data_IF_015461802708
#
_entry.id   IF_015461802708
#
_cell.length_a   1.000
_cell.length_b   1.000
_cell.length_c   1.000
_cell.angle_alpha   90.00
_cell.angle_beta   90.00
_cell.angle_gamma   90.00
#
_symmetry.space_group_name_H-M   'P 1'
#
loop_
_entity.id
_entity.type
_entity.pdbx_description
1 polymer ?
#
# COMPACT_ATOMS: atom_id res chain seq x y z
N UNK A 1 -23.75 19.74 15.02
CA UNK A 1 -22.73 19.31 15.02
C UNK A 1 -21.49 20.56 15.18
N UNK A 2 -20.39 19.28 16.44
CA UNK A 2 -19.60 20.45 16.46
C UNK A 2 -18.24 19.77 16.02
N UNK A 3 -17.07 20.66 15.72
CA UNK A 3 -15.92 20.64 15.39
C UNK A 3 -15.28 21.08 16.96
N UNK A 4 -13.95 20.59 17.36
CA UNK A 4 -13.24 21.10 18.24
C UNK A 4 -12.06 21.27 18.24
N UNK A 5 -11.01 21.83 17.97
CA UNK A 5 -9.49 22.73 17.76
C UNK A 5 -9.25 23.03 18.47
N UNK A 6 -7.96 22.10 18.77
CA UNK A 6 -7.00 22.24 20.07
C UNK A 6 -5.74 22.46 19.88
N UNK A 7 -5.01 22.16 19.13
CA UNK A 7 -3.94 22.05 18.54
C UNK A 7 -2.65 22.77 19.86
N UNK A 8 -2.75 22.45 21.08
CA UNK A 8 -1.76 23.11 22.30
C UNK A 8 -0.35 22.67 21.68
N UNK A 9 0.46 24.28 22.09
CA UNK A 9 1.42 24.73 21.77
C UNK A 9 2.39 23.09 21.94
N UNK A 10 3.59 22.97 20.91
CA UNK A 10 4.45 21.99 21.18
C UNK A 10 5.47 21.73 21.89
N UNK A 11 5.72 21.18 23.25
CA UNK A 11 6.62 21.37 24.10
C UNK A 11 7.96 21.29 24.00
N UNK A 12 8.91 22.30 24.33
CA UNK A 12 10.09 22.39 23.96
C UNK A 12 10.87 20.82 23.91
N UNK A 13 11.83 21.36 23.23
CA UNK A 13 12.73 19.91 22.78
C UNK A 13 11.95 18.96 21.65
N UNK A 14 10.32 19.14 21.62
CA UNK A 14 9.57 18.20 20.50
C UNK A 14 9.55 18.92 19.21
N UNK A 15 9.11 17.98 18.14
CA UNK A 15 8.60 18.49 17.32
C UNK A 15 7.74 17.82 16.19
N UNK A 16 7.31 17.89 15.25
CA UNK A 16 5.93 17.11 14.50
C UNK A 16 6.98 16.27 13.92
N UNK A 17 6.72 15.02 14.21
CA UNK A 17 7.11 13.45 13.44
C UNK A 17 6.40 13.47 12.56
N UNK A 18 4.47 12.89 12.47
CA UNK A 18 3.53 12.80 11.60
C UNK A 18 2.33 13.61 11.84
N UNK A 19 1.31 13.89 10.66
CA UNK A 19 0.30 14.73 10.87
C UNK A 19 -0.43 14.25 10.37
N UNK A 20 -2.03 15.36 10.89
CA UNK A 20 -3.19 14.26 9.98
C UNK A 20 -3.39 12.66 10.25
N UNK A 21 -3.16 13.06 11.45
CA UNK A 21 -3.71 10.70 11.53
C UNK A 21 -4.74 10.72 12.32
N UNK A 22 -5.73 9.42 11.95
CA UNK A 22 -6.43 9.75 12.50
C UNK A 22 -6.76 8.09 13.44
N UNK A 23 -7.30 8.06 14.90
CA UNK A 23 -7.53 7.62 15.17
C UNK A 23 -8.03 5.78 14.75
N UNK A 24 -7.43 4.98 14.31
CA UNK A 24 -8.12 3.95 13.50
C UNK A 24 -8.83 2.71 14.60
N UNK A 25 -10.03 2.26 14.17
CA UNK A 25 -10.66 1.56 14.60
C UNK A 25 -12.13 2.31 15.59
N UNK A 26 -11.80 3.84 15.71
CA UNK A 26 -12.70 4.37 16.55
C UNK A 26 -14.75 4.38 16.64
N UNK A 27 -15.08 3.35 15.10
CA UNK A 27 -15.91 3.36 15.04
C UNK A 27 -16.39 1.70 15.72
N UNK A 28 -15.27 0.88 16.74
CA UNK A 28 -15.90 -0.04 17.64
C UNK A 28 -15.76 0.52 18.74
N UNK A 29 -15.40 1.93 19.30
CA UNK A 29 -15.33 2.24 20.58
C UNK A 29 -16.29 3.38 20.13
N UNK A 30 -16.84 3.54 19.96
CA UNK A 30 -18.06 4.81 20.05
C UNK A 30 -18.83 5.08 21.75
N UNK A 31 -18.88 4.18 22.16
CA UNK A 31 -18.95 4.48 24.00
C UNK A 31 -18.16 4.97 24.58
N UNK A 32 -16.53 4.71 23.97
CA UNK A 32 -15.53 5.00 24.91
C UNK A 32 -15.38 6.60 24.29
N UNK A 33 -15.22 6.56 23.15
CA UNK A 33 -14.46 7.92 22.04
C UNK A 33 -16.18 9.01 22.09
N UNK A 34 -17.23 8.98 22.22
CA UNK A 34 -18.12 9.99 22.25
C UNK A 34 -18.42 10.44 23.54
N UNK A 35 -18.37 9.93 25.19
CA UNK A 35 -17.91 11.07 26.26
C UNK A 35 -16.56 11.88 25.80
N UNK A 36 -15.67 11.23 25.50
CA UNK A 36 -14.21 12.12 25.19
C UNK A 36 -14.20 12.71 24.27
N UNK A 37 -15.24 12.57 22.94
CA UNK A 37 -15.08 13.83 22.47
C UNK A 37 -15.93 15.26 22.59
N UNK A 38 -16.95 14.61 23.93
CA UNK A 38 -17.97 15.73 24.36
C UNK A 38 -17.76 16.27 25.61
N UNK A 39 -16.51 16.12 26.14
CA UNK A 39 -15.59 16.45 27.18
C UNK A 39 -14.90 17.63 26.67
N UNK A 40 -15.00 18.31 25.70
CA UNK A 40 -14.48 19.31 24.86
C UNK A 40 -12.82 19.86 25.54
N UNK A 41 -12.33 19.20 26.51
CA UNK A 41 -10.96 19.70 26.91
C UNK A 41 -10.23 18.28 27.45
N UNK A 42 -9.67 18.05 26.34
CA UNK A 42 -9.09 16.31 26.70
C UNK A 42 -7.50 16.60 26.20
N UNK A 43 -6.71 15.42 26.63
CA UNK A 43 -5.33 14.99 25.65
C UNK A 43 -5.81 13.72 25.29
N UNK A 44 -4.47 13.01 25.05
CA UNK A 44 -4.30 11.81 24.04
C UNK A 44 -3.09 11.90 24.94
N UNK A 45 -2.66 10.22 25.18
CA UNK A 45 -1.90 8.97 25.66
C UNK A 45 -1.65 7.79 24.71
N UNK A 46 -0.33 7.47 24.57
CA UNK A 46 -0.16 6.57 23.93
C UNK A 46 0.18 5.15 24.75
N UNK A 47 -0.53 3.88 24.86
CA UNK A 47 -0.19 3.11 25.60
C UNK A 47 0.08 1.35 25.01
N UNK A 48 1.21 0.79 25.19
CA UNK A 48 1.41 -0.23 24.13
C UNK A 48 0.76 -1.37 24.57
N UNK A 49 0.01 -2.33 23.81
CA UNK A 49 -0.75 -3.60 23.73
C UNK A 49 -0.06 -4.94 23.12
N UNK A 50 1.55 -5.23 23.39
CA UNK A 50 1.88 -6.57 23.32
C UNK A 50 1.49 -7.59 22.38
N UNK A 51 0.41 -7.95 23.50
CA UNK A 51 0.01 -8.87 23.43
C UNK A 51 -1.73 -8.97 22.52
N UNK A 52 -1.97 -8.37 21.75
CA UNK A 52 -2.12 -8.03 20.86
C UNK A 52 -2.98 -9.03 20.10
N UNK A 53 -3.86 -9.65 19.77
CA UNK A 53 -3.84 -11.06 19.31
C UNK A 53 -3.80 -10.97 17.43
N UNK A 54 -4.23 -9.84 17.09
CA UNK A 54 -4.29 -9.66 15.41
C UNK A 54 -2.98 -8.35 15.36
N UNK A 55 -2.50 -7.32 15.93
CA UNK A 55 -1.13 -6.73 15.80
C UNK A 55 -0.06 -6.54 16.62
N UNK A 56 1.12 -7.17 16.94
CA UNK A 56 1.75 -7.59 18.03
C UNK A 56 2.88 -5.80 18.04
N UNK A 57 2.14 -4.74 17.27
CA UNK A 57 2.28 -4.01 17.26
C UNK A 57 1.80 -2.25 17.52
N UNK A 58 0.85 -3.16 18.29
CA UNK A 58 -0.79 -2.47 18.81
C UNK A 58 -0.29 -1.98 20.08
N UNK A 59 -0.90 -0.15 19.19
CA UNK A 59 -0.73 1.05 20.40
C UNK A 59 -2.11 1.85 20.34
N UNK A 60 -2.62 1.73 21.73
CA UNK A 60 -3.96 1.98 21.94
C UNK A 60 -3.67 4.07 21.90
N UNK A 61 -4.59 4.91 21.31
CA UNK A 61 -4.80 5.62 21.77
C UNK A 61 -5.99 5.81 22.81
N UNK A 62 -5.32 6.16 23.99
CA UNK A 62 -6.16 7.16 25.62
C UNK A 62 -6.78 8.58 25.26
N UNK A 63 -7.72 8.78 25.13
CA UNK A 63 -8.30 9.94 25.48
C UNK A 63 -8.67 10.29 27.10
N UNK A 64 -7.73 11.29 27.46
CA UNK A 64 -7.71 11.74 28.51
C UNK A 64 -8.76 12.93 29.19
N UNK A 65 -9.63 12.98 29.93
CA UNK A 65 -10.14 14.17 30.33
C UNK A 65 -9.82 14.49 31.98
N UNK A 66 -10.38 15.54 32.54
CA UNK A 66 -9.96 15.54 33.79
C UNK A 66 -10.84 14.49 34.82
N UNK A 67 -11.67 13.75 34.55
CA UNK A 67 -12.18 12.65 35.44
C UNK A 67 -12.23 11.23 34.57
N UNK A 68 -11.33 11.17 33.49
CA UNK A 68 -11.78 10.06 33.22
C UNK A 68 -10.27 9.84 31.84
N UNK A 69 -10.51 8.38 31.75
CA UNK A 69 -9.75 7.95 30.67
C UNK A 69 -10.27 6.75 29.61
N UNK A 70 -10.35 7.00 28.76
CA UNK A 70 -11.28 6.18 27.29
C UNK A 70 -10.42 5.84 26.61
N UNK A 71 -10.18 4.28 25.68
CA UNK A 71 -10.08 3.61 25.44
C UNK A 71 -10.99 4.14 23.89
N UNK A 72 -9.90 4.83 23.28
CA UNK A 72 -10.75 5.61 21.85
C UNK A 72 -10.68 4.83 20.52
N UNK A 73 -9.45 4.15 20.32
CA UNK A 73 -8.76 3.50 19.37
C UNK A 73 -7.34 3.11 19.30
N UNK A 74 -6.59 2.86 17.52
CA UNK A 74 -5.50 2.67 18.17
C UNK A 74 -4.68 3.89 17.07
N UNK A 75 -3.71 3.79 17.21
CA UNK A 75 -2.66 3.94 16.42
C UNK A 75 -2.62 3.41 14.84
N UNK A 76 -2.33 4.21 13.86
CA UNK A 76 -2.63 3.16 12.50
C UNK A 76 -1.43 1.84 12.25
N UNK A 77 -1.85 0.95 12.00
CA UNK A 77 -1.01 0.12 12.09
C UNK A 77 0.42 0.63 11.38
N UNK A 78 1.14 1.34 10.40
CA UNK A 78 2.05 1.37 9.78
C UNK A 78 3.11 2.35 10.86
N UNK A 79 2.07 2.88 11.15
CA UNK A 79 2.83 4.26 12.09
C UNK A 79 3.10 3.46 13.66
N UNK A 80 1.93 2.51 13.70
CA UNK A 80 2.72 1.86 15.08
C UNK A 80 3.90 1.11 14.78
N UNK A 81 3.66 0.23 13.97
CA UNK A 81 4.82 -0.34 14.07
C UNK A 81 6.31 0.48 13.39
N UNK A 82 5.96 1.53 12.44
CA UNK A 82 6.97 2.50 12.83
C UNK A 82 7.58 2.75 14.34
N UNK A 83 6.67 3.95 14.83
CA UNK A 83 7.23 4.07 16.36
C UNK A 83 8.41 3.17 17.06
N UNK A 84 7.37 1.78 16.92
CA UNK A 84 7.87 0.22 17.55
C UNK A 84 9.37 0.12 17.30
N UNK A 85 9.32 -0.10 15.72
CA UNK A 85 10.70 -0.51 15.15
C UNK A 85 11.85 0.49 15.15
N UNK A 86 11.41 1.56 15.48
CA UNK A 86 12.44 2.85 15.43
C UNK A 86 12.87 2.70 17.05
N UNK A 87 12.47 2.18 17.69
CA UNK A 87 12.37 2.43 19.49
C UNK A 87 11.63 3.61 19.77
N UNK A 88 11.21 4.48 18.81
CA UNK A 88 10.69 6.07 19.38
C UNK A 88 9.33 5.70 20.62
N UNK A 89 8.85 4.72 20.93
CA UNK A 89 7.77 4.65 21.95
C UNK A 89 7.80 5.91 23.01
N UNK A 90 8.68 5.84 23.91
CA UNK A 90 8.84 6.81 25.08
C UNK A 90 9.38 7.99 24.96
N UNK A 91 9.44 8.04 23.24
CA UNK A 91 9.78 9.31 22.95
C UNK A 91 8.99 9.87 22.02
N UNK A 92 7.81 9.37 21.90
CA UNK A 92 7.01 10.33 20.82
C UNK A 92 5.54 10.69 22.04
N UNK A 93 4.74 11.30 21.67
CA UNK A 93 3.47 11.07 22.02
C UNK A 93 2.38 11.71 21.09
N UNK A 94 1.55 11.02 21.24
CA UNK A 94 0.07 12.15 20.59
C UNK A 94 -0.29 13.17 21.09
N UNK A 95 -0.66 14.19 20.20
CA UNK A 95 -1.11 15.59 20.34
C UNK A 95 -2.36 15.80 19.69
N UNK A 96 -3.08 16.40 20.81
CA UNK A 96 -4.89 16.42 19.97
C UNK A 96 -4.82 17.58 19.00
N UNK A 97 -5.43 17.20 17.86
CA UNK A 97 -5.61 18.14 16.56
C UNK A 97 -6.67 18.49 16.64
N UNK A 98 -7.80 17.94 16.16
CA UNK A 98 -8.96 17.79 16.34
C UNK A 98 -10.17 16.63 16.77
N UNK A 99 -11.16 17.31 17.50
CA UNK A 99 -11.74 16.38 17.63
C UNK A 99 -13.37 16.99 16.29
N UNK A 100 -14.32 15.48 16.20
CA UNK A 100 -15.89 15.89 15.49
C UNK A 100 -16.76 15.26 15.75
N UNK A 101 -17.85 15.25 15.86
CA UNK A 101 -19.04 14.67 16.11
C UNK A 101 -19.94 14.92 14.78
N UNK A 102 -20.27 13.80 14.03
CA UNK A 102 -20.35 14.55 13.01
C UNK A 102 -22.55 13.88 13.15
N UNK A 103 -23.17 14.37 12.19
CA UNK A 103 -24.32 13.26 11.90
C UNK A 103 -23.97 11.64 11.35
N UNK A 104 -25.31 11.25 11.80
CA UNK A 104 -25.36 9.65 12.10
C UNK A 104 -24.20 8.89 12.76
N UNK A 105 -24.05 9.33 13.99
CA UNK A 105 -23.26 9.02 14.83
C UNK A 105 -21.48 8.60 14.17
N UNK A 106 -21.17 9.60 13.00
CA UNK A 106 -19.95 9.62 12.63
C UNK A 106 -19.07 10.22 14.01
N UNK A 107 -17.94 9.47 14.15
CA UNK A 107 -16.97 10.35 15.02
C UNK A 107 -15.84 10.00 14.34
N UNK A 108 -14.72 11.41 14.66
CA UNK A 108 -13.30 11.54 14.08
C UNK A 108 -12.59 11.77 15.55
N UNK A 109 -11.31 11.26 15.64
CA UNK A 109 -10.43 12.26 16.53
C UNK A 109 -9.48 12.09 15.36
N UNK A 110 -8.85 13.36 15.36
CA UNK A 110 -7.60 13.59 14.18
C UNK A 110 -6.66 14.14 15.43
N UNK A 111 -5.11 13.34 14.86
CA UNK A 111 -3.85 13.91 16.41
C UNK A 111 -2.51 13.63 15.36
N UNK A 112 -1.62 14.39 15.50
CA UNK A 112 -0.58 14.53 15.50
C UNK A 112 0.21 13.46 16.12
N UNK A 113 1.67 12.74 15.73
CA UNK A 113 2.63 11.83 16.50
C UNK A 113 3.93 13.03 16.70
N UNK A 114 3.85 13.96 17.93
CA UNK A 114 5.36 14.88 17.97
C UNK A 114 5.92 13.82 18.85
N UNK A 115 7.32 13.71 18.76
CA UNK A 115 8.62 13.27 19.34
C UNK A 115 9.83 14.55 19.23
N UNK A 116 10.98 14.12 19.85
CA UNK A 116 12.11 14.57 20.52
C UNK A 116 12.77 15.07 19.39
N UNK A 117 13.22 16.29 19.12
CA UNK A 117 13.79 16.53 17.96
C UNK A 117 15.53 15.73 17.68
N UNK A 118 15.98 15.70 18.90
CA UNK A 118 17.15 14.63 18.99
C UNK A 118 16.99 13.17 18.63
N UNK A 119 15.70 12.64 18.34
CA UNK A 119 15.25 11.26 18.09
C UNK A 119 15.01 11.25 16.48
N UNK A 120 14.86 12.56 15.76
CA UNK A 120 13.67 12.43 14.25
C UNK A 120 14.82 11.77 13.90
N UNK A 121 16.02 11.38 13.91
CA UNK A 121 16.99 11.06 12.25
C UNK A 121 16.45 9.77 12.49
N UNK A 122 16.56 8.81 14.03
CA UNK A 122 15.71 7.56 13.72
C UNK A 122 14.65 7.56 13.76
N UNK A 123 13.90 7.61 14.21
CA UNK A 123 12.50 8.04 13.50
C UNK A 123 12.78 7.92 11.93
N UNK A 124 13.31 8.78 11.19
CA UNK A 124 12.96 8.61 10.08
C UNK A 124 13.76 7.66 9.56
N UNK A 125 15.01 6.70 9.81
CA UNK A 125 15.50 5.84 9.06
C UNK A 125 14.60 4.48 9.15
N UNK A 126 13.48 4.53 10.22
CA UNK A 126 12.52 3.63 9.79
C UNK A 126 11.71 4.11 8.02
N UNK A 127 12.51 3.37 7.17
CA UNK A 127 12.00 3.49 5.50
C UNK A 127 11.62 2.37 5.70
N UNK A 128 9.74 2.41 6.14
CA UNK A 128 8.67 1.11 6.00
C UNK A 128 9.55 0.05 5.50
N UNK A 129 10.01 -1.08 6.74
CA UNK A 129 10.72 -2.58 6.16
C UNK A 129 9.65 -3.79 5.58
N UNK A 130 8.30 -3.13 5.07
CA UNK A 130 7.54 -4.31 4.25
C UNK A 130 8.98 -4.47 2.98
N UNK A 131 9.14 -5.82 3.07
CA UNK A 131 9.61 -6.12 1.52
C UNK A 131 8.91 -5.58 0.03
N UNK A 132 9.52 -5.17 -0.68
CA UNK A 132 8.79 -4.48 -2.12
C UNK A 132 8.14 -5.57 -2.33
N UNK A 133 6.92 -4.69 -2.85
CA UNK A 133 5.98 -5.89 -3.38
C UNK A 133 5.91 -6.33 -4.84
N UNK A 134 5.52 -7.44 -5.00
CA UNK A 134 5.99 -8.11 -6.32
C UNK A 134 5.47 -7.25 -7.95
N UNK A 135 4.63 -6.30 -7.72
CA UNK A 135 4.76 -5.03 -8.71
C UNK A 135 6.15 -3.98 -8.65
N UNK A 136 6.71 -4.03 -7.81
CA UNK A 136 7.98 -3.46 -7.66
C UNK A 136 8.93 -3.43 -8.57
N UNK A 137 9.00 -4.91 -7.57
CA UNK A 137 9.99 -6.07 -7.74
C UNK A 137 9.74 -6.04 -10.03
N UNK A 138 8.99 -6.07 -9.99
CA UNK A 138 8.55 -6.21 -11.66
C UNK A 138 9.03 -4.84 -12.18
N UNK A 139 8.55 -3.59 -11.93
CA UNK A 139 9.24 -2.52 -12.41
C UNK A 139 10.92 -2.72 -12.64
N UNK A 140 11.51 -2.62 -11.09
CA UNK A 140 13.08 -2.93 -11.37
C UNK A 140 13.47 -4.20 -12.53
N UNK A 141 12.89 -5.25 -12.84
CA UNK A 141 13.16 -5.80 -13.62
C UNK A 141 12.98 -5.35 -15.20
N UNK A 142 11.67 -4.76 -15.04
CA UNK A 142 11.11 -4.06 -16.26
C UNK A 142 12.31 -3.25 -16.97
N UNK A 143 12.82 -2.19 -16.45
CA UNK A 143 13.86 -1.13 -16.07
C UNK A 143 15.38 -1.71 -16.41
N UNK A 144 15.37 -2.74 -16.09
CA UNK A 144 16.67 -3.61 -15.83
C UNK A 144 17.62 -2.93 -14.75
N UNK A 145 17.02 -2.64 -13.85
CA UNK A 145 17.10 -2.03 -12.42
C UNK A 145 17.78 -3.01 -11.57
N UNK A 146 19.14 -2.89 -11.07
CA UNK A 146 19.85 -3.66 -10.05
C UNK A 146 18.74 -3.77 -8.38
N UNK A 147 18.09 -5.13 -8.33
CA UNK A 147 17.40 -5.09 -7.10
C UNK A 147 17.91 -5.15 -5.82
N UNK A 148 18.18 -4.41 -4.58
CA UNK A 148 19.44 -4.44 -3.91
C UNK A 148 18.71 -5.84 -2.87
N UNK A 149 19.21 -6.08 -2.03
CA UNK A 149 19.29 -7.33 -0.86
C UNK A 149 18.72 -6.51 -0.20
N UNK A 150 17.38 -6.62 0.26
CA UNK A 150 16.18 -6.44 1.43
C UNK A 150 15.55 -5.07 1.04
N UNK A 151 15.75 -5.05 0.13
CA UNK A 151 14.56 -3.67 -0.88
C UNK A 151 13.71 -3.97 -0.03
N UNK A 152 13.09 -2.53 0.53
CA UNK A 152 12.05 -2.48 1.00
C UNK A 152 11.18 -1.61 0.42
N UNK A 153 9.66 -1.99 0.39
CA UNK A 153 8.59 -1.17 -0.40
C UNK A 153 8.37 0.27 -0.66
N UNK A 154 9.03 0.72 0.30
CA UNK A 154 9.39 2.43 0.11
C UNK A 154 10.65 2.73 -0.84
N UNK A 155 11.70 2.23 -0.75
CA UNK A 155 12.98 2.29 -1.06
C UNK A 155 12.50 1.87 -2.81
N UNK A 156 12.19 0.91 -3.05
CA UNK A 156 11.39 0.70 -4.33
C UNK A 156 10.58 1.43 -5.12
N UNK A 157 9.75 2.50 -4.45
CA UNK A 157 8.81 3.26 -4.10
C UNK A 157 9.05 4.66 -4.93
N UNK A 158 10.58 4.84 -4.24
CA UNK A 158 11.45 6.48 -4.43
C UNK A 158 12.22 6.16 -5.90
N UNK A 159 12.64 5.21 -5.82
CA UNK A 159 14.20 4.33 -7.12
C UNK A 159 12.83 4.51 -8.31
N UNK A 160 11.36 3.99 -8.19
CA UNK A 160 10.74 3.86 -9.52
C UNK A 160 10.22 5.52 -9.59
N UNK A 161 9.52 5.92 -8.90
CA UNK A 161 9.06 7.15 -9.31
C UNK A 161 10.08 7.91 -9.92
N UNK A 162 11.57 8.03 -9.34
CA UNK A 162 12.79 9.04 -9.81
C UNK A 162 12.98 8.75 -10.94
N UNK A 163 13.27 7.20 -11.07
CA UNK A 163 13.32 6.35 -12.64
C UNK A 163 12.80 6.96 -14.07
N UNK A 164 10.94 7.02 -13.18
CA UNK A 164 10.27 7.38 -14.39
C UNK A 164 9.92 8.86 -14.46
N UNK A 165 10.24 9.60 -13.59
CA UNK A 165 10.82 10.96 -13.69
C UNK A 165 11.63 11.35 -15.01
N UNK A 166 12.61 10.56 -14.55
CA UNK A 166 14.10 10.62 -16.03
C UNK A 166 13.18 10.62 -17.19
N UNK A 167 12.39 9.19 -17.57
CA UNK A 167 11.80 8.71 -18.64
C UNK A 167 10.77 10.08 -18.92
N UNK A 168 10.40 10.64 -18.23
CA UNK A 168 9.04 11.74 -18.73
C UNK A 168 9.95 12.65 -19.26
N UNK A 169 10.99 13.26 -19.04
CA UNK A 169 12.03 14.34 -19.71
C UNK A 169 12.74 13.53 -20.66
N UNK A 170 13.08 12.31 -20.55
CA UNK A 170 14.33 11.86 -21.49
C UNK A 170 13.96 10.73 -22.57
N UNK A 171 12.68 9.81 -22.29
CA UNK A 171 11.75 9.36 -23.24
C UNK A 171 10.74 8.82 -22.88
N UNK A 172 9.42 9.76 -23.23
CA UNK A 172 8.38 9.58 -22.95
C UNK A 172 7.57 8.10 -23.24
N UNK A 173 8.05 7.65 -24.63
CA UNK A 173 6.76 6.70 -24.74
C UNK A 173 7.40 5.26 -24.45
N UNK A 174 9.04 5.53 -23.41
CA UNK A 174 9.30 4.20 -22.59
C UNK A 174 8.21 4.04 -21.23
N UNK A 175 7.17 5.40 -20.80
CA UNK A 175 6.95 5.03 -19.71
C UNK A 175 5.14 4.55 -20.40
N UNK A 176 4.45 4.84 -21.47
CA UNK A 176 3.57 3.94 -21.82
C UNK A 176 3.94 2.71 -22.26
N UNK A 177 5.00 2.10 -22.75
CA UNK A 177 5.48 1.25 -22.83
C UNK A 177 5.33 -0.11 -21.68
N UNK A 178 6.02 0.65 -20.31
CA UNK A 178 5.80 0.42 -19.12
C UNK A 178 4.73 0.04 -18.53
N UNK A 179 3.69 1.22 -18.41
CA UNK A 179 2.36 0.66 -17.91
C UNK A 179 1.20 -0.59 -18.76
N UNK A 180 1.07 -0.08 -20.13
CA UNK A 180 1.07 -1.41 -20.91
C UNK A 180 1.51 -2.74 -20.34
N UNK A 181 2.86 -2.84 -19.68
CA UNK A 181 3.29 -3.65 -19.91
C UNK A 181 2.77 -4.15 -18.34
N UNK A 182 2.71 -3.15 -17.46
CA UNK A 182 1.60 -3.61 -16.20
C UNK A 182 0.48 -4.27 -16.69
N UNK A 183 -0.20 -3.44 -17.24
CA UNK A 183 -1.91 -3.85 -17.65
C UNK A 183 -2.10 -5.16 -18.12
N UNK A 184 -0.95 -5.91 -18.94
CA UNK A 184 -0.96 -6.59 -19.30
C UNK A 184 -0.98 -7.93 -18.13
N UNK A 185 0.50 -7.59 -16.95
CA UNK A 185 0.33 -8.31 -16.00
C UNK A 185 -0.92 -8.89 -15.14
N UNK A 186 -1.70 -7.36 -15.08
CA UNK A 186 -2.72 -7.11 -14.06
C UNK A 186 -4.51 -7.75 -14.73
N UNK A 187 -4.36 -7.63 -16.10
CA UNK A 187 -5.14 -8.58 -16.96
C UNK A 187 -5.65 -10.05 -16.57
N UNK A 188 -3.93 -10.98 -16.90
CA UNK A 188 -4.20 -11.99 -16.62
C UNK A 188 -4.11 -12.53 -15.10
N UNK A 189 -4.18 -11.70 -13.90
CA UNK A 189 -4.12 -11.91 -12.94
C UNK A 189 -5.50 -11.59 -12.53
N UNK A 190 -6.25 -10.81 -13.08
CA UNK A 190 -8.31 -10.46 -13.19
C UNK A 190 -8.77 -12.17 -13.60
N UNK A 191 -9.57 -12.69 -12.73
CA UNK A 191 -10.38 -14.13 -12.60
C UNK A 191 -11.47 -13.82 -13.77
N UNK A 192 -12.07 -12.54 -14.39
CA UNK A 192 -12.86 -12.57 -15.28
C UNK A 192 -12.40 -12.50 -16.41
N UNK A 193 -11.32 -11.82 -16.24
CA UNK A 193 -10.80 -11.74 -18.08
C UNK A 193 -10.13 -13.39 -18.15
N UNK A 194 -9.94 -13.74 -17.38
CA UNK A 194 -9.08 -15.01 -17.26
C UNK A 194 -10.39 -16.61 -17.92
N UNK A 195 -11.57 -16.05 -17.16
CA UNK A 195 -12.77 -16.76 -17.48
C UNK A 195 -13.28 -16.76 -19.27
N UNK A 196 -13.37 -15.08 -18.88
CA UNK A 196 -13.59 -14.59 -21.02
C UNK A 196 -12.97 -15.64 -21.49
N UNK A 197 -11.74 -15.71 -21.56
CA UNK A 197 -10.23 -16.38 -22.53
C UNK A 197 -10.35 -17.67 -22.27
N UNK A 198 -11.20 -18.07 -21.13
CA UNK A 198 -11.26 -20.04 -20.79
C UNK A 198 -10.03 -20.33 -20.69
N UNK A 199 -8.57 -19.58 -19.95
CA UNK A 199 -7.48 -20.11 -19.51
C UNK A 199 -7.54 -20.09 -17.89
N UNK A 200 -6.25 -20.58 -17.72
CA UNK A 200 -5.95 -20.47 -15.95
C UNK A 200 -4.69 -20.04 -16.08
N UNK A 201 -4.74 -19.54 -14.44
CA UNK A 201 -3.64 -18.28 -14.13
C UNK A 201 -2.28 -18.84 -14.64
N UNK A 202 -1.70 -18.00 -15.16
CA UNK A 202 -0.30 -18.07 -15.84
C UNK A 202 0.63 -17.99 -14.67
N UNK A 203 2.21 -18.69 -14.66
CA UNK A 203 3.09 -18.12 -13.68
C UNK A 203 3.31 -16.45 -14.12
N UNK A 204 4.00 -16.08 -13.63
CA UNK A 204 4.36 -14.90 -14.21
C UNK A 204 5.48 -14.99 -14.77
N UNK A 205 6.37 -15.99 -14.56
CA UNK A 205 7.72 -16.63 -15.47
C UNK A 205 7.40 -17.06 -17.05
N UNK A 206 5.69 -17.77 -16.60
CA UNK A 206 5.66 -18.08 -18.39
C UNK A 206 5.16 -16.65 -19.22
N UNK A 207 4.30 -15.55 -18.16
CA UNK A 207 3.67 -14.69 -19.09
C UNK A 207 5.22 -13.78 -19.62
N UNK A 208 5.59 -13.75 -18.29
CA UNK A 208 7.11 -12.67 -18.91
C UNK A 208 8.22 -13.54 -20.32
N UNK A 209 8.38 -14.92 -20.29
CA UNK A 209 8.53 -16.00 -21.79
C UNK A 209 7.86 -15.35 -22.81
N UNK A 210 6.78 -15.54 -22.45
CA UNK A 210 5.73 -14.91 -23.86
C UNK A 210 6.02 -14.05 -24.33
N UNK A 211 5.74 -12.87 -23.45
CA UNK A 211 6.47 -11.30 -23.93
C UNK A 211 7.95 -11.16 -24.56
N UNK A 212 8.79 -12.13 -23.93
CA UNK A 212 10.02 -11.73 -23.87
C UNK A 212 10.29 -12.37 -25.63
N UNK A 213 9.74 -13.45 -25.90
CA UNK A 213 9.17 -13.66 -27.48
C UNK A 213 8.63 -12.66 -28.43
N UNK A 214 7.72 -12.00 -27.97
CA UNK A 214 6.89 -11.52 -28.83
C UNK A 214 7.39 -10.07 -29.20
N UNK A 215 8.04 -9.54 -27.91
CA UNK A 215 9.12 -8.34 -27.98
C UNK A 215 10.09 -8.65 -29.11
N UNK A 216 10.95 -9.82 -29.14
CA UNK A 216 11.67 -10.12 -30.10
C UNK A 216 11.50 -10.45 -31.46
N UNK A 217 9.87 -10.47 -31.78
CA UNK A 217 9.38 -10.58 -33.03
C UNK A 217 8.79 -9.15 -33.13
N UNK A 218 9.53 -7.75 -32.30
CA UNK A 218 8.93 -6.73 -32.99
C UNK A 218 7.62 -6.04 -32.10
N UNK A 219 7.17 -6.50 -31.79
CA UNK A 219 5.57 -6.29 -31.21
C UNK A 219 5.74 -5.51 -29.51
N UNK A 220 5.49 -4.51 -29.72
CA UNK A 220 5.26 -3.70 -28.50
C UNK A 220 4.31 -4.21 -27.32
N UNK A 221 4.43 -3.45 -26.13
CA UNK A 221 3.72 -3.89 -25.13
C UNK A 221 2.69 -2.74 -25.14
N UNK A 222 2.63 -2.16 -25.71
CA UNK A 222 1.36 -1.08 -26.36
C UNK A 222 0.26 -1.61 -26.77
N UNK A 223 1.23 -2.31 -28.60
CA UNK A 223 0.24 -3.26 -28.96
C UNK A 223 0.19 -4.34 -27.98
N UNK A 224 0.33 -5.04 -27.73
CA UNK A 224 -0.05 -6.92 -26.77
C UNK A 224 -0.88 -6.44 -25.90
N UNK A 225 -1.00 -5.27 -25.04
CA UNK A 225 -2.19 -4.43 -24.62
C UNK A 225 -3.53 -4.47 -25.13
N UNK A 226 -3.23 -4.15 -26.31
CA UNK A 226 -4.60 -4.05 -27.12
C UNK A 226 -5.04 -5.43 -27.91
N UNK A 227 -3.88 -6.42 -28.19
CA UNK A 227 -4.57 -7.87 -29.06
C UNK A 227 -3.85 -8.97 -27.92
N UNK A 228 -4.96 -8.76 -26.58
CA UNK A 228 -4.69 -9.89 -25.63
C UNK A 228 -4.39 -11.33 -25.96
N UNK A 229 -5.20 -11.54 -27.45
CA UNK A 229 -5.41 -12.94 -28.28
C UNK A 229 -4.08 -13.51 -28.63
N UNK A 230 -3.41 -12.41 -29.01
CA UNK A 230 -1.80 -12.58 -29.63
C UNK A 230 -0.84 -13.13 -28.43
N UNK A 231 -1.05 -12.45 -26.88
CA UNK A 231 -0.44 -13.44 -25.99
C UNK A 231 -0.87 -14.48 -25.71
N UNK A 232 -2.56 -14.76 -25.48
CA UNK A 232 -3.21 -16.16 -25.39
C UNK A 232 -2.93 -17.03 -26.37
N UNK A 233 -2.88 -17.01 -27.35
CA UNK A 233 -2.29 -17.79 -28.67
C UNK A 233 -1.08 -18.16 -28.45
N UNK A 234 -0.15 -17.22 -28.02
CA UNK A 234 1.47 -17.69 -27.76
C UNK A 234 1.71 -18.71 -26.30
N UNK A 235 0.63 -18.18 -25.36
CA UNK A 235 0.86 -18.90 -24.06
C UNK A 235 0.23 -20.25 -24.19
N UNK A 236 -0.58 -20.54 -24.67
CA UNK A 236 -1.18 -21.63 -25.17
C UNK A 236 -0.94 -22.85 -25.69
N UNK A 237 0.37 -22.09 -27.17
CA UNK A 237 1.06 -22.77 -27.53
C UNK A 237 2.17 -23.26 -26.61
N UNK A 238 2.95 -22.35 -26.05
CA UNK A 238 3.86 -22.73 -24.79
C UNK A 238 3.58 -23.63 -23.73
N UNK A 239 2.44 -23.68 -23.06
CA UNK A 239 1.93 -24.22 -22.40
C UNK A 239 0.82 -24.33 -21.85
N UNK A 240 -0.07 -25.88 -23.31
CA UNK A 240 -1.38 -26.19 -23.44
C UNK A 240 -1.96 -25.99 -22.18
N UNK A 241 -1.63 -27.20 -21.23
CA UNK A 241 -2.41 -27.02 -20.16
C UNK A 241 -2.81 -26.23 -18.89
N UNK A 242 -2.32 -24.63 -19.56
CA UNK A 242 -3.01 -23.55 -19.02
C UNK A 242 -4.69 -23.67 -19.96
N UNK A 243 -5.00 -23.92 -20.87
CA UNK A 243 -6.14 -23.98 -20.94
C UNK A 243 -7.08 -24.74 -19.94
N UNK A 244 -8.25 -24.12 -20.00
CA UNK A 244 -9.73 -24.97 -19.25
C UNK A 244 -10.31 -25.77 -19.94
N UNK A 245 -10.65 -26.97 -18.77
CA UNK A 245 -11.66 -28.27 -19.52
C UNK A 245 -12.61 -28.00 -20.22
N UNK A 246 -12.66 -27.34 -21.31
CA UNK A 246 -13.90 -27.15 -22.06
C UNK A 246 -13.47 -26.88 -23.48
N UNK A 247 -12.21 -26.80 -24.01
CA UNK A 247 -11.64 -26.38 -25.53
C UNK A 247 -10.80 -27.06 -25.76
N UNK A 248 -10.13 -28.72 -25.96
CA UNK A 248 -9.95 -29.78 -26.80
C UNK A 248 -10.60 -29.62 -28.26
N UNK A 249 -11.54 -28.66 -28.59
CA UNK A 249 -12.03 -28.34 -29.98
C UNK A 249 -11.18 -27.62 -30.69
N UNK A 250 -10.85 -26.33 -29.96
CA UNK A 250 -10.57 -24.90 -30.51
C UNK A 250 -8.74 -25.13 -31.24
N UNK A 251 -8.57 -25.84 -29.94
CA UNK A 251 -7.01 -26.34 -30.89
C UNK A 251 -7.23 -27.10 -32.04
N UNK A 252 -7.86 -28.00 -32.16
CA UNK A 252 -8.32 -28.64 -33.80
C UNK A 252 -8.87 -28.34 -34.34
N UNK A 253 -9.41 -26.90 -34.76
CA UNK A 253 -9.73 -26.33 -35.95
C UNK A 253 -8.95 -24.90 -36.49
N UNK A 254 -8.37 -24.75 -35.17
CA UNK A 254 -7.38 -23.40 -35.83
C UNK A 254 -5.90 -24.25 -36.60
N UNK A 255 -5.16 -25.65 -36.70
CA UNK A 255 -4.44 -26.02 -36.85
C UNK A 255 -4.66 -27.10 -38.28
N UNK A 256 -5.87 -26.30 -38.85
CA UNK A 256 -6.49 -26.89 -40.27
C UNK A 256 -6.13 -26.11 -41.40
N UNK A 257 -6.01 -24.74 -40.77
CA UNK A 257 -6.25 -23.54 -42.23
C UNK A 257 -4.69 -23.39 -42.64
N UNK A 258 -2.97 -23.78 -42.37
CA UNK A 258 -2.11 -23.81 -42.42
C UNK A 258 -1.62 -25.29 -43.50
#
# INVERSE_FOLDING_TARGET
>A
MSATNFLPPIPEGYQTYKRMLFVAGITFRKNDASPFIKSGCGTLEFEREPDNPKDKYAIKVIGITPTARYFIGYVPKEISKHILKTGSFDKVKPRLDRTYHGIVDFLEVRFQVIGLKEHKKIYDSYIGGSPAHAHQKMAYKYFGLAIPRGLTAVQAGVCINEHLKKLEAEDPPQIKEFYAYQNIHDDFDNADFREMHEIKKPSVAALNEVLDQLRQEGKSYSYLAQYDDVVIDRILKLKPKLARKGNESMLAKTFRYF
#
